data_IF_261243046045
#
_entry.id   IF_261243046045
#
_cell.length_a   1.000
_cell.length_b   1.000
_cell.length_c   1.000
_cell.angle_alpha   90.00
_cell.angle_beta   90.00
_cell.angle_gamma   90.00
#
_symmetry.space_group_name_H-M   'P 1'
#
loop_
_entity.id
_entity.type
_entity.pdbx_description
1 polymer ?
#
# COMPACT_ATOMS: atom_id res chain seq x y z
N UNK A 1 -0.01 -35.32 7.92
CA UNK A 1 1.31 -34.10 8.61
C UNK A 1 0.33 -33.44 9.65
N UNK A 2 0.18 -33.42 10.95
CA UNK A 2 -0.34 -32.95 11.98
C UNK A 2 0.16 -31.54 12.25
N UNK A 3 0.32 -30.57 11.96
CA UNK A 3 0.14 -28.88 12.25
C UNK A 3 0.69 -28.93 13.80
N UNK A 4 1.69 -29.12 14.45
CA UNK A 4 1.94 -29.01 16.10
C UNK A 4 1.13 -27.49 16.68
N UNK A 5 -0.07 -27.33 16.85
CA UNK A 5 -0.23 -25.67 16.87
C UNK A 5 0.37 -25.60 18.69
N UNK A 6 1.38 -24.80 18.38
CA UNK A 6 2.07 -24.08 20.03
C UNK A 6 1.49 -23.45 20.83
N UNK A 7 -0.07 -24.06 21.53
CA UNK A 7 -1.18 -23.60 22.08
C UNK A 7 -0.62 -22.35 23.05
N UNK A 8 0.03 -21.27 23.07
CA UNK A 8 0.30 -20.75 24.09
C UNK A 8 -0.89 -19.77 24.54
N UNK A 9 -1.07 -19.69 26.07
CA UNK A 9 -1.88 -18.63 26.28
C UNK A 9 -1.65 -17.08 26.56
N UNK A 10 -2.86 -16.31 25.69
CA UNK A 10 -2.49 -14.93 25.06
C UNK A 10 -2.37 -15.06 23.00
N UNK A 11 -2.34 -16.59 22.75
CA UNK A 11 -1.91 -16.69 21.58
C UNK A 11 -3.22 -16.12 20.45
N UNK A 12 -3.29 -15.85 19.43
CA UNK A 12 -4.84 -15.13 18.47
C UNK A 12 -4.59 -15.84 17.91
N UNK A 13 -6.01 -16.64 18.01
CA UNK A 13 -6.69 -17.41 16.88
C UNK A 13 -7.90 -17.48 16.13
N UNK A 14 -8.40 -17.84 15.24
CA UNK A 14 -9.31 -17.68 14.55
C UNK A 14 -10.40 -18.28 14.90
N UNK A 15 -11.32 -18.16 15.19
CA UNK A 15 -12.85 -19.06 15.54
C UNK A 15 -13.94 -18.60 15.15
N UNK A 16 -14.86 -19.84 14.34
CA UNK A 16 -15.87 -19.15 13.18
C UNK A 16 -15.48 -17.63 12.53
N UNK A 17 -14.46 -17.75 11.72
CA UNK A 17 -14.36 -16.00 11.46
C UNK A 17 -13.95 -14.63 12.36
N UNK A 18 -14.07 -15.10 13.29
CA UNK A 18 -13.50 -14.71 14.23
C UNK A 18 -12.30 -14.13 14.96
N UNK A 19 -11.24 -13.01 15.05
CA UNK A 19 -10.12 -13.07 16.09
C UNK A 19 -10.19 -13.37 17.10
N UNK A 20 -9.89 -14.37 17.81
CA UNK A 20 -10.34 -14.40 19.50
C UNK A 20 -8.53 -14.51 20.03
N UNK A 21 -8.45 -13.96 21.29
CA UNK A 21 -7.45 -14.36 22.09
C UNK A 21 -7.82 -15.90 23.26
N UNK A 22 -6.84 -16.54 22.98
CA UNK A 22 -6.62 -17.50 24.30
C UNK A 22 -6.63 -16.72 25.25
N UNK A 23 -7.72 -17.16 26.70
CA UNK A 23 -7.52 -16.35 27.82
C UNK A 23 -7.35 -17.73 28.95
N UNK A 24 -7.94 -18.17 28.68
CA UNK A 24 -7.49 -19.86 29.80
C UNK A 24 -7.46 -21.62 29.09
N UNK A 25 -6.83 -22.17 29.42
CA UNK A 25 -6.98 -23.77 28.71
C UNK A 25 -7.61 -24.21 29.68
N UNK A 26 -8.73 -24.75 29.45
CA UNK A 26 -9.53 -25.90 30.66
C UNK A 26 -9.29 -27.22 30.64
N UNK A 27 -9.23 -27.71 29.32
CA UNK A 27 -8.23 -28.97 29.60
C UNK A 27 -7.16 -29.04 28.05
N UNK A 28 -7.44 -30.16 28.35
CA UNK A 28 -6.19 -30.72 26.64
C UNK A 28 -6.93 -30.54 25.24
N UNK A 29 -8.30 -30.50 25.01
CA UNK A 29 -9.02 -30.42 23.76
C UNK A 29 -9.97 -28.61 24.18
N UNK A 30 -10.24 -28.07 25.45
CA UNK A 30 -11.04 -26.84 25.53
C UNK A 30 -9.80 -25.52 26.05
N UNK A 31 -10.09 -24.77 24.91
CA UNK A 31 -9.98 -23.56 25.17
C UNK A 31 -11.27 -22.33 25.46
N UNK A 32 -10.87 -21.86 26.16
CA UNK A 32 -11.43 -20.03 26.59
C UNK A 32 -10.75 -19.06 25.56
N UNK A 33 -11.85 -18.46 25.03
CA UNK A 33 -11.22 -17.59 24.04
C UNK A 33 -11.88 -16.18 24.43
N UNK A 34 -11.59 -14.96 23.84
CA UNK A 34 -11.95 -14.25 24.35
C UNK A 34 -12.23 -13.24 22.81
N UNK A 35 -12.95 -12.82 21.93
CA UNK A 35 -13.44 -11.87 21.29
C UNK A 35 -12.52 -10.48 21.21
N UNK A 36 -11.60 -10.68 20.41
CA UNK A 36 -10.76 -8.93 20.63
C UNK A 36 -11.76 -7.83 20.00
N UNK A 37 -12.81 -7.98 19.71
CA UNK A 37 -13.33 -6.89 18.86
C UNK A 37 -14.75 -6.67 20.05
N UNK A 38 -15.58 -7.51 20.30
CA UNK A 38 -16.76 -7.83 21.63
C UNK A 38 -16.12 -7.68 22.67
N UNK A 39 -15.38 -8.36 23.06
CA UNK A 39 -15.00 -8.63 24.51
C UNK A 39 -15.42 -9.87 24.95
N UNK A 40 -16.50 -10.60 24.26
CA UNK A 40 -17.30 -11.65 24.68
C UNK A 40 -16.22 -12.81 25.29
N UNK A 41 -16.85 -13.78 25.75
CA UNK A 41 -16.26 -14.92 26.08
C UNK A 41 -16.60 -16.35 25.59
N UNK A 42 -16.14 -16.82 24.74
CA UNK A 42 -16.16 -18.38 24.51
C UNK A 42 -15.96 -19.15 24.24
N UNK A 43 -16.20 -20.52 23.96
CA UNK A 43 -15.18 -22.17 24.34
C UNK A 43 -15.11 -22.61 22.92
N UNK A 44 -13.93 -23.44 22.78
CA UNK A 44 -14.28 -23.82 21.71
C UNK A 44 -12.95 -24.95 21.71
N UNK A 45 -13.08 -25.97 20.94
CA UNK A 45 -12.26 -26.86 20.78
C UNK A 45 -11.04 -26.89 20.00
N UNK A 46 -9.78 -27.81 20.25
CA UNK A 46 -8.71 -26.97 19.56
C UNK A 46 -8.91 -27.97 18.03
N UNK A 47 -9.26 -28.78 17.67
CA UNK A 47 -9.90 -28.86 16.15
C UNK A 47 -10.66 -27.71 15.54
N UNK A 48 -11.09 -26.77 15.90
CA UNK A 48 -11.65 -25.79 15.43
C UNK A 48 -10.84 -24.48 15.03
N UNK A 49 -10.15 -24.24 16.14
CA UNK A 49 -9.05 -23.61 15.73
C UNK A 49 -7.83 -23.61 14.69
N UNK A 50 -7.80 -22.04 13.95
CA UNK A 50 -7.43 -22.12 13.18
C UNK A 50 -6.34 -21.54 13.53
N UNK A 51 -5.11 -21.25 12.90
CA UNK A 51 -3.50 -20.23 13.24
C UNK A 51 -4.01 -19.21 12.34
N UNK A 52 -4.23 -18.00 12.90
CA UNK A 52 -4.51 -16.68 12.18
C UNK A 52 -2.95 -16.69 11.26
N UNK A 53 -2.90 -17.10 9.83
CA UNK A 53 -1.92 -16.69 8.94
C UNK A 53 -2.18 -15.45 8.93
N UNK A 54 -0.75 -14.28 9.77
CA UNK A 54 -0.47 -13.29 9.92
C UNK A 54 -0.44 -12.29 8.60
N UNK A 55 -0.40 -12.91 7.36
CA UNK A 55 -0.30 -12.54 6.36
C UNK A 55 -0.78 -12.21 5.49
N UNK A 56 -2.25 -12.26 6.03
CA UNK A 56 -3.72 -11.66 5.21
C UNK A 56 -4.14 -10.62 6.15
N UNK A 57 -4.16 -10.46 7.49
CA UNK A 57 -4.14 -9.43 8.50
C UNK A 57 -3.52 -8.25 8.18
N UNK A 58 -2.36 -8.01 7.78
CA UNK A 58 -1.30 -6.92 7.48
C UNK A 58 -2.10 -6.07 6.81
N UNK A 59 -2.77 -6.71 5.86
CA UNK A 59 -2.88 -5.63 4.42
C UNK A 59 -4.27 -4.99 4.48
N UNK A 60 -4.82 -4.58 5.36
CA UNK A 60 -6.18 -4.05 6.02
C UNK A 60 -5.41 -2.74 5.95
N UNK A 61 -4.78 -2.32 7.04
CA UNK A 61 -4.58 -1.54 8.03
C UNK A 61 -3.46 -0.84 7.13
N UNK A 62 -2.91 -1.58 6.43
CA UNK A 62 -1.79 -0.97 5.35
C UNK A 62 -2.20 -0.45 3.76
N UNK A 63 -3.68 -0.60 3.73
CA UNK A 63 -4.14 0.08 2.50
C UNK A 63 -3.76 1.67 2.53
N UNK A 64 -2.90 2.28 1.36
CA UNK A 64 -2.78 3.44 0.92
C UNK A 64 -4.04 3.90 0.92
N UNK A 65 -3.82 5.32 1.73
CA UNK A 65 -5.14 6.26 1.44
C UNK A 65 -6.04 6.31 -0.01
N UNK A 66 -5.01 6.39 -0.90
CA UNK A 66 -5.13 6.38 -2.25
C UNK A 66 -5.58 4.92 -3.14
N UNK A 67 -5.39 4.05 -2.45
CA UNK A 67 -6.15 3.01 -3.17
C UNK A 67 -7.72 2.93 -2.51
N UNK A 68 -7.70 3.67 -1.24
CA UNK A 68 -9.19 3.47 -0.77
C UNK A 68 -10.19 4.71 -1.88
N UNK A 69 -9.74 5.50 -1.65
CA UNK A 69 -10.18 6.78 -2.56
C UNK A 69 -10.82 6.29 -4.28
N UNK A 70 -9.28 5.33 -5.17
CA UNK A 70 -10.06 4.58 -6.13
C UNK A 70 -10.93 3.82 -6.13
N UNK A 71 -10.76 3.22 -5.28
CA UNK A 71 -12.20 2.20 -4.56
C UNK A 71 -13.30 2.56 -4.16
N UNK A 72 -13.35 3.89 -3.58
CA UNK A 72 -14.49 4.61 -3.38
C UNK A 72 -14.93 4.74 -4.90
N UNK A 73 -13.89 5.99 -5.82
CA UNK A 73 -14.36 5.68 -7.32
C UNK A 73 -14.79 5.25 -7.67
N UNK A 74 -14.68 3.75 -7.58
CA UNK A 74 -15.18 2.85 -8.62
C UNK A 74 -15.96 2.05 -8.24
N UNK A 75 -16.60 2.32 -6.89
CA UNK A 75 -17.63 2.09 -5.90
C UNK A 75 -18.96 2.85 -6.65
N UNK A 76 -18.54 4.10 -6.69
CA UNK A 76 -19.82 5.11 -7.04
C UNK A 76 -20.13 5.29 -8.43
N UNK A 77 -19.33 4.26 -9.51
CA UNK A 77 -19.67 3.72 -10.44
C UNK A 77 -20.93 3.00 -10.86
N UNK A 78 -20.65 2.02 -9.80
CA UNK A 78 -21.37 0.27 -9.85
C UNK A 78 -22.64 1.05 -9.37
N UNK A 79 -22.69 1.38 -8.25
CA UNK A 79 -23.41 1.55 -7.23
C UNK A 79 -24.80 1.99 -7.58
N UNK A 80 -25.24 2.89 -8.46
CA UNK A 80 -26.51 2.52 -8.96
C UNK A 80 -26.99 1.23 -10.22
N UNK A 81 -25.97 0.70 -10.50
CA UNK A 81 -26.18 -0.28 -11.41
C UNK A 81 -26.27 -2.01 -10.63
N UNK A 82 -25.93 -1.56 -9.11
CA UNK A 82 -25.94 -2.55 -8.46
C UNK A 82 -27.36 -2.79 -7.70
N UNK A 83 -27.74 -1.48 -7.53
CA UNK A 83 -29.05 -1.08 -6.61
C UNK A 83 -30.34 -1.77 -7.62
N UNK A 84 -30.19 -1.76 -8.82
CA UNK A 84 -31.21 -1.88 -9.89
C UNK A 84 -30.67 -3.39 -10.29
N UNK A 85 -31.39 -4.50 -9.98
CA UNK A 85 -31.28 -6.31 -10.31
C UNK A 85 -31.76 -6.58 -11.87
N UNK A 86 -32.63 -5.75 -12.68
CA UNK A 86 -32.90 -5.67 -13.31
C UNK A 86 -32.28 -5.01 -14.52
N UNK A 87 -31.20 -4.40 -14.78
CA UNK A 87 -30.27 -3.57 -15.47
C UNK A 87 -29.75 -4.63 -16.64
N UNK A 88 -30.51 -3.27 -17.62
CA UNK A 88 -30.34 -3.84 -19.06
C UNK A 88 -28.87 -3.25 -19.89
N UNK A 89 -28.12 -3.95 -20.54
CA UNK A 89 -26.91 -3.34 -21.11
C UNK A 89 -26.79 -2.01 -21.79
N UNK A 90 -28.17 -1.29 -21.94
CA UNK A 90 -28.03 -0.28 -21.99
C UNK A 90 -27.87 0.62 -21.10
N UNK A 91 -28.30 0.10 -19.91
CA UNK A 91 -28.08 1.14 -18.69
C UNK A 91 -26.45 0.79 -18.32
N UNK A 92 -26.10 0.33 -18.37
CA UNK A 92 -24.69 -0.40 -18.18
C UNK A 92 -23.72 0.87 -19.41
N UNK A 93 -24.20 0.69 -20.57
CA UNK A 93 -23.18 1.89 -21.65
C UNK A 93 -23.81 3.24 -21.30
N UNK A 94 -24.74 3.59 -20.81
CA UNK A 94 -25.04 4.99 -20.24
C UNK A 94 -24.27 5.23 -18.91
N UNK A 95 -24.30 5.27 -18.06
CA UNK A 95 -23.70 5.05 -17.12
C UNK A 95 -21.91 5.18 -16.99
N UNK A 96 -21.37 3.54 -18.06
CA UNK A 96 -20.13 4.04 -18.76
C UNK A 96 -20.09 5.45 -19.77
N UNK A 97 -20.37 5.73 -20.17
CA UNK A 97 -20.34 6.97 -21.12
C UNK A 97 -20.39 8.40 -20.04
N UNK A 98 -21.04 8.26 -18.92
CA UNK A 98 -21.02 9.30 -18.54
C UNK A 98 -20.24 9.57 -17.31
N UNK A 99 -19.30 8.51 -16.79
CA UNK A 99 -18.42 8.30 -16.05
C UNK A 99 -16.99 8.03 -16.85
N UNK A 100 -17.35 8.06 -18.34
CA UNK A 100 -15.99 8.05 -19.62
C UNK A 100 -15.21 6.80 -18.78
N UNK A 101 -15.79 5.71 -18.37
CA UNK A 101 -14.91 4.01 -18.48
C UNK A 101 -15.43 3.64 -19.33
N UNK A 102 -14.23 2.49 -20.12
CA UNK A 102 -14.98 1.34 -21.05
C UNK A 102 -15.87 0.59 -20.37
N UNK A 103 -16.86 0.19 -20.80
CA UNK A 103 -18.05 -0.96 -20.68
C UNK A 103 -17.74 -2.22 -19.69
N UNK A 104 -16.55 -3.08 -20.59
CA UNK A 104 -15.88 -4.31 -20.06
C UNK A 104 -14.77 -3.84 -18.86
N UNK A 105 -14.73 -2.46 -18.46
CA UNK A 105 -14.23 -2.32 -17.30
C UNK A 105 -15.25 -2.03 -16.27
N UNK A 106 -16.30 -1.33 -16.23
CA UNK A 106 -17.56 -1.59 -15.56
C UNK A 106 -18.20 -3.29 -15.25
N UNK A 107 -18.18 -3.85 -16.44
CA UNK A 107 -18.29 -5.23 -16.16
C UNK A 107 -17.71 -6.27 -15.03
N UNK A 108 -16.42 -5.67 -15.06
CA UNK A 108 -14.99 -6.16 -14.26
C UNK A 108 -15.25 -5.79 -12.78
N UNK A 109 -15.89 -4.31 -12.63
CA UNK A 109 -16.10 -3.98 -11.62
C UNK A 109 -17.03 -5.22 -10.84
N UNK A 110 -18.22 -5.26 -11.36
CA UNK A 110 -19.83 -5.52 -11.22
C UNK A 110 -18.83 -6.77 -10.82
N UNK A 111 -18.71 -7.42 -11.56
CA UNK A 111 -18.04 -9.27 -11.28
C UNK A 111 -17.42 -9.30 -10.40
N UNK A 112 -15.94 -8.56 -9.76
CA UNK A 112 -15.46 -8.34 -8.76
C UNK A 112 -16.15 -7.94 -7.49
N UNK A 113 -16.89 -7.36 -7.18
CA UNK A 113 -17.61 -7.18 -6.27
C UNK A 113 -18.52 -7.97 -6.14
N UNK A 114 -19.42 -8.66 -6.96
CA UNK A 114 -20.29 -9.69 -6.54
C UNK A 114 -19.82 -11.01 -5.92
N UNK A 115 -18.08 -11.21 -6.32
CA UNK A 115 -17.90 -12.15 -5.75
C UNK A 115 -16.85 -12.20 -4.23
N UNK A 116 -16.58 -10.84 -4.05
CA UNK A 116 -15.80 -10.42 -2.93
C UNK A 116 -16.73 -9.78 -2.11
N UNK A 117 -17.72 -9.04 -2.26
CA UNK A 117 -18.38 -8.37 -1.49
C UNK A 117 -17.41 -7.38 -0.93
N UNK A 118 -16.31 -6.79 -1.29
CA UNK A 118 -15.16 -5.70 -0.74
C UNK A 118 -15.10 -4.77 -1.68
N UNK A 119 -15.00 -3.05 -1.20
CA UNK A 119 -14.92 -2.71 -1.88
C UNK A 119 -13.20 -2.56 -2.43
N UNK A 120 -12.03 -3.13 -1.64
CA UNK A 120 -10.45 -3.05 -1.98
C UNK A 120 -10.55 -4.01 -3.21
N UNK A 121 -11.64 -4.79 -3.62
CA UNK A 121 -11.32 -5.56 -4.93
C UNK A 121 -11.26 -5.11 -5.74
N UNK A 122 -12.23 -4.06 -5.45
CA UNK A 122 -12.78 -3.02 -7.14
C UNK A 122 -11.17 -2.40 -7.30
N UNK A 123 -10.23 -2.03 -6.91
CA UNK A 123 -8.83 -1.68 -6.91
C UNK A 123 -8.19 -3.24 -8.13
N UNK A 124 -7.35 -2.55 -9.14
CA UNK A 124 -6.78 -3.27 -10.00
C UNK A 124 -5.98 -4.58 -8.92
N UNK A 125 -5.41 -5.72 -8.51
CA UNK A 125 -4.80 -6.18 -8.00
C UNK A 125 -3.63 -5.94 -8.38
N UNK A 126 -2.18 -5.10 -7.62
CA UNK A 126 -0.79 -4.62 -7.92
C UNK A 126 -0.50 -6.11 -8.02
N UNK A 127 0.36 -6.38 -9.16
CA UNK A 127 1.25 -7.13 -10.13
C UNK A 127 1.81 -8.17 -8.46
N UNK A 128 2.42 -9.01 -8.14
CA UNK A 128 2.62 -9.53 -7.06
C UNK A 128 4.01 -9.94 -7.45
N UNK A 129 4.63 -9.53 -8.88
CA UNK A 129 6.21 -9.17 -9.24
C UNK A 129 6.62 -7.99 -9.09
N UNK A 130 5.49 -6.30 -8.94
CA UNK A 130 5.96 -5.35 -8.71
C UNK A 130 7.04 -5.40 -7.61
N UNK A 131 8.39 -5.53 -7.61
CA UNK A 131 9.36 -4.89 -6.88
C UNK A 131 10.41 -6.27 -6.28
N UNK A 132 9.39 -7.63 -6.64
CA UNK A 132 10.40 -8.64 -6.34
C UNK A 132 12.19 -8.90 -7.35
N UNK A 133 12.99 -8.69 -6.94
CA UNK A 133 14.27 -8.83 -7.33
C UNK A 133 14.17 -10.20 -8.00
N UNK A 134 14.31 -10.63 -9.47
CA UNK A 134 14.96 -11.87 -9.78
C UNK A 134 16.33 -12.55 -9.97
N UNK A 135 17.08 -11.29 -9.36
CA UNK A 135 18.07 -11.54 -9.06
C UNK A 135 18.48 -12.08 -8.16
N UNK A 136 19.98 -13.27 -8.22
CA UNK A 136 20.31 -13.31 -6.86
C UNK A 136 21.11 -11.85 -5.76
N UNK A 137 21.08 -12.39 -5.10
CA UNK A 137 21.46 -11.00 -4.18
C UNK A 137 22.75 -11.18 -3.60
N UNK A 138 23.78 -11.51 -4.29
CA UNK A 138 25.33 -11.72 -4.61
C UNK A 138 25.66 -10.80 -5.39
N UNK A 139 24.59 -10.74 -6.83
CA UNK A 139 24.71 -10.18 -7.87
C UNK A 139 23.76 -8.54 -7.79
N UNK A 140 22.89 -8.36 -6.72
CA UNK A 140 22.47 -7.42 -6.35
C UNK A 140 23.27 -6.52 -5.32
N UNK A 141 24.10 -6.82 -4.70
CA UNK A 141 25.04 -6.59 -3.41
C UNK A 141 26.56 -5.88 -4.17
N UNK A 142 27.04 -6.73 -5.50
CA UNK A 142 27.99 -6.20 -6.36
C UNK A 142 27.42 -5.04 -7.08
N UNK A 143 26.43 -4.97 -7.85
CA UNK A 143 25.67 -3.70 -8.57
C UNK A 143 25.68 -2.80 -7.60
N UNK A 144 25.32 -2.77 -6.27
CA UNK A 144 24.77 -1.74 -5.27
C UNK A 144 26.77 -1.73 -4.93
N UNK A 145 27.69 -1.92 -5.15
CA UNK A 145 29.47 -1.90 -4.65
C UNK A 145 29.66 -1.11 -5.67
N UNK A 146 29.35 -1.57 -6.84
CA UNK A 146 29.90 -0.71 -8.01
C UNK A 146 28.97 0.27 -8.36
N UNK A 147 27.88 0.97 -7.91
CA UNK A 147 27.40 1.72 -7.94
C UNK A 147 28.05 3.22 -7.06
N UNK A 148 28.29 2.40 -5.69
CA UNK A 148 28.61 3.34 -4.53
C UNK A 148 30.32 3.65 -4.88
N UNK A 149 31.00 2.97 -5.56
CA UNK A 149 32.60 3.24 -5.71
C UNK A 149 32.24 4.13 -7.08
N UNK A 150 31.85 3.78 -8.14
CA UNK A 150 32.62 4.06 -9.70
C UNK A 150 30.36 5.33 -9.71
N UNK A 151 29.71 4.96 -9.78
CA UNK A 151 28.99 6.27 -10.04
C UNK A 151 28.27 7.04 -9.38
N UNK A 152 28.76 6.99 -8.06
CA UNK A 152 28.14 7.81 -6.86
C UNK A 152 29.84 8.65 -6.46
N UNK A 153 30.45 9.09 -7.58
CA UNK A 153 31.69 9.55 -7.32
C UNK A 153 32.06 10.52 -7.91
N UNK A 154 32.68 11.59 -7.99
CA UNK A 154 33.47 13.03 -8.20
C UNK A 154 33.70 12.62 -9.82
N UNK A 155 34.04 11.55 -10.11
CA UNK A 155 34.87 11.12 -11.12
C UNK A 155 33.60 10.99 -12.52
N UNK A 156 32.49 10.58 -12.05
CA UNK A 156 31.30 10.89 -13.18
C UNK A 156 31.32 9.76 -14.07
N UNK A 157 31.58 8.76 -13.74
CA UNK A 157 31.75 7.50 -14.87
C UNK A 157 30.57 7.00 -15.61
N UNK A 158 30.56 6.79 -17.07
CA UNK A 158 29.64 6.70 -17.83
C UNK A 158 29.05 5.86 -17.73
N UNK A 159 27.57 5.84 -17.72
CA UNK A 159 26.85 3.83 -17.65
C UNK A 159 27.14 3.14 -18.54
N UNK A 160 27.97 3.41 -19.61
CA UNK A 160 28.29 2.27 -20.40
C UNK A 160 29.55 1.75 -19.58
N UNK A 161 29.99 2.36 -19.31
CA UNK A 161 31.76 1.98 -18.26
C UNK A 161 31.25 1.17 -16.99
N UNK A 162 29.95 1.77 -16.04
CA UNK A 162 29.26 0.96 -14.96
C UNK A 162 29.13 -0.35 -15.60
N UNK A 163 28.19 -0.56 -16.21
CA UNK A 163 27.61 -1.91 -17.06
C UNK A 163 29.02 -2.86 -17.56
N UNK A 164 30.33 -2.23 -18.31
CA UNK A 164 30.83 -3.11 -18.57
C UNK A 164 31.82 -3.26 -16.92
N UNK A 165 32.34 -2.56 -15.77
CA UNK A 165 32.60 -2.96 -14.84
C UNK A 165 32.24 -4.07 -13.93
N UNK A 166 30.61 -3.77 -14.01
CA UNK A 166 29.71 -4.71 -13.14
C UNK A 166 29.89 -6.23 -13.98
N UNK A 167 29.65 -5.72 -15.10
CA UNK A 167 30.06 -7.16 -16.37
C UNK A 167 30.98 -8.37 -16.10
N UNK A 168 32.57 -7.45 -16.27
CA UNK A 168 33.53 -7.71 -15.67
C UNK A 168 33.66 -8.52 -14.44
N UNK A 169 33.23 -7.69 -13.61
CA UNK A 169 33.25 -8.48 -11.52
C UNK A 169 32.42 -9.38 -11.62
N UNK A 170 31.26 -9.93 -12.40
CA UNK A 170 30.41 -10.56 -12.50
C UNK A 170 30.73 -11.97 -13.02
N UNK A 171 31.87 -11.55 -14.28
CA UNK A 171 32.59 -12.80 -14.67
C UNK A 171 33.63 -13.02 -13.96
N UNK A 172 34.60 -12.26 -12.60
CA UNK A 172 35.61 -12.96 -12.13
C UNK A 172 35.19 -13.26 -11.28
N UNK A 173 33.81 -13.63 -10.49
CA UNK A 173 33.21 -14.20 -9.50
C UNK A 173 32.28 -15.12 -9.96
N UNK A 174 32.46 -15.71 -11.05
CA UNK A 174 31.61 -16.69 -11.64
C UNK A 174 30.31 -16.49 -11.77
N UNK A 175 29.56 -15.20 -11.58
CA UNK A 175 27.86 -14.86 -11.19
C UNK A 175 27.42 -14.37 -12.52
N UNK A 176 26.03 -14.83 -12.82
CA UNK A 176 25.42 -14.83 -14.09
C UNK A 176 25.51 -13.06 -13.84
N UNK A 177 25.90 -12.55 -15.64
CA UNK A 177 25.89 -11.09 -15.56
C UNK A 177 24.43 -10.36 -16.08
N UNK A 178 23.67 -9.52 -14.82
CA UNK A 178 22.50 -8.85 -15.16
C UNK A 178 22.53 -8.09 -16.80
N UNK A 179 21.31 -8.13 -16.73
CA UNK A 179 21.30 -7.71 -18.18
C UNK A 179 21.48 -6.24 -18.21
N UNK A 180 21.86 -5.29 -19.14
CA UNK A 180 22.05 -3.57 -19.47
C UNK A 180 21.07 -3.26 -19.00
N UNK A 181 19.87 -3.28 -19.43
CA UNK A 181 18.22 -3.02 -18.62
C UNK A 181 18.12 -2.81 -17.35
N UNK A 182 18.47 -3.56 -16.39
CA UNK A 182 18.38 -4.23 -14.99
C UNK A 182 19.08 -2.97 -14.31
N UNK A 183 20.52 -2.65 -14.88
CA UNK A 183 21.56 -1.85 -14.25
C UNK A 183 20.96 -0.63 -14.74
N UNK A 184 20.50 -0.64 -15.62
CA UNK A 184 19.65 1.27 -15.71
C UNK A 184 19.02 1.41 -14.74
N UNK A 185 18.02 0.40 -15.02
CA UNK A 185 16.94 0.37 -13.88
C UNK A 185 17.14 0.58 -12.55
N UNK A 186 18.05 0.09 -11.76
CA UNK A 186 18.90 0.58 -10.80
C UNK A 186 19.31 1.70 -10.66
N UNK A 187 20.40 2.18 -11.23
CA UNK A 187 20.55 3.48 -11.47
C UNK A 187 19.61 4.30 -11.03
N UNK A 188 18.35 4.06 -12.43
CA UNK A 188 17.17 5.17 -12.32
C UNK A 188 16.45 5.16 -10.99
N UNK A 189 16.61 4.37 -10.06
CA UNK A 189 15.89 4.11 -8.78
C UNK A 189 16.73 4.31 -7.86
N UNK A 190 17.58 5.22 -7.29
CA UNK A 190 18.51 5.96 -6.78
C UNK A 190 17.98 7.00 -6.59
N UNK A 191 17.82 7.95 -5.48
CA UNK A 191 17.35 9.22 -5.49
C UNK A 191 17.97 10.16 -6.20
N UNK A 192 17.07 11.27 -6.73
CA UNK A 192 17.87 12.20 -7.50
C UNK A 192 18.60 12.97 -6.50
N UNK A 193 17.95 13.39 -5.39
CA UNK A 193 18.83 14.09 -3.99
C UNK A 193 20.11 13.27 -4.16
N UNK A 194 20.29 12.11 -4.20
CA UNK A 194 21.20 11.46 -3.81
C UNK A 194 22.66 11.66 -4.84
N UNK A 195 21.91 11.20 -5.97
CA UNK A 195 22.52 11.31 -7.74
C UNK A 195 23.40 12.77 -7.33
N UNK A 196 22.88 13.83 -7.15
CA UNK A 196 22.92 15.19 -7.11
C UNK A 196 24.08 15.85 -6.46
N UNK A 197 23.87 15.35 -5.36
CA UNK A 197 24.63 15.66 -3.72
C UNK A 197 26.01 15.09 -4.17
N UNK A 198 26.01 13.68 -4.70
CA UNK A 198 27.60 12.61 -4.85
C UNK A 198 27.98 12.87 -5.84
N UNK A 199 27.08 13.27 -6.99
CA UNK A 199 28.19 13.42 -8.39
C UNK A 199 28.60 15.05 -9.06
N UNK A 200 27.83 15.85 -8.14
CA UNK A 200 27.80 17.87 -8.38
C UNK A 200 28.16 18.23 -7.38
N UNK A 201 27.27 18.43 -6.21
CA UNK A 201 28.03 19.14 -4.91
C UNK A 201 26.18 19.16 -4.29
N UNK A 202 26.84 19.07 -2.60
CA UNK A 202 25.82 19.19 -1.48
C UNK A 202 25.11 20.28 -1.85
N UNK A 203 25.40 21.90 -2.18
CA UNK A 203 24.53 22.54 -2.37
C UNK A 203 24.01 22.89 -3.30
N UNK A 204 24.49 21.96 -4.49
CA UNK A 204 23.82 22.06 -6.05
C UNK A 204 22.39 21.32 -5.75
N UNK A 205 22.52 20.07 -4.58
CA UNK A 205 21.07 19.18 -4.68
C UNK A 205 20.60 19.89 -3.32
N UNK A 206 20.36 20.54 -3.04
CA UNK A 206 20.01 21.76 -2.09
C UNK A 206 19.48 22.60 -2.34
N UNK A 207 20.27 23.20 -3.36
CA UNK A 207 19.36 24.23 -4.49
C UNK A 207 18.10 23.81 -5.53
N UNK A 208 18.66 22.76 -5.56
CA UNK A 208 17.95 21.88 -6.83
C UNK A 208 15.83 21.25 -5.70
N UNK A 209 16.58 20.53 -4.44
CA UNK A 209 15.83 19.41 -3.59
C UNK A 209 15.14 19.85 -2.61
N UNK A 210 15.55 21.45 -1.97
CA UNK A 210 15.17 21.76 -0.75
C UNK A 210 13.81 22.35 -1.34
N UNK A 211 12.93 22.01 -0.28
CA UNK A 211 11.52 22.68 -0.41
C UNK A 211 11.84 23.79 -0.56
N UNK A 212 11.02 25.14 -1.04
CA UNK A 212 10.87 26.40 -1.09
C UNK A 212 10.65 26.90 -0.30
N UNK A 213 11.02 27.34 1.08
CA UNK A 213 11.28 28.12 2.29
C UNK A 213 10.32 29.21 1.65
N UNK A 214 9.06 29.15 1.34
CA UNK A 214 8.17 30.06 1.15
C UNK A 214 8.14 30.71 2.82
N UNK A 215 8.63 32.07 2.70
CA UNK A 215 8.17 32.98 3.26
C UNK A 215 7.15 32.90 3.93
N UNK A 216 6.44 32.61 5.24
CA UNK A 216 5.18 32.85 5.75
C UNK A 216 5.19 34.22 6.04
N UNK A 217 5.19 34.87 5.17
CA UNK A 217 4.82 36.42 5.15
C UNK A 217 3.39 36.14 5.79
N UNK A 218 3.67 36.58 7.42
CA UNK A 218 2.47 36.51 8.24
C UNK A 218 1.20 37.25 8.16
N UNK A 219 0.52 36.22 7.64
CA UNK A 219 -0.95 37.25 6.77
C UNK A 219 -1.54 37.59 7.99
N UNK A 220 -1.70 39.12 7.78
CA UNK A 220 -2.08 39.81 8.79
C UNK A 220 -3.54 40.02 8.62
N UNK A 221 -4.00 38.56 9.20
CA UNK A 221 -5.78 38.42 8.98
C UNK A 221 -6.42 39.89 9.59
N UNK A 222 -7.02 40.76 9.12
CA UNK A 222 -7.70 42.20 9.57
C UNK A 222 -8.51 41.85 10.60
N UNK A 223 -7.88 42.45 11.59
CA UNK A 223 -8.57 42.39 12.96
C UNK A 223 -10.34 42.77 12.83
N UNK A 224 -10.93 41.79 12.86
CA UNK A 224 -12.65 42.16 13.44
C UNK A 224 -12.33 42.89 14.46
N UNK A 225 -12.58 44.36 13.88
CA UNK A 225 -13.09 45.26 14.67
C UNK A 225 -14.93 45.14 14.87
N UNK A 226 -14.94 44.97 16.27
CA UNK A 226 -16.54 44.43 16.58
C UNK A 226 -17.27 45.59 16.03
N UNK A 227 -18.16 45.01 15.43
CA UNK A 227 -19.46 45.73 15.04
C UNK A 227 -20.53 44.83 15.44
N UNK A 228 -20.71 45.71 16.61
CA UNK A 228 -22.03 45.32 17.57
C UNK A 228 -23.25 44.80 17.00
N UNK A 229 -23.70 43.76 16.29
CA UNK A 229 -25.48 43.77 16.03
C UNK A 229 -26.16 43.07 17.07
N UNK A 230 -26.66 43.42 18.05
CA UNK A 230 -27.85 43.01 18.52
C UNK A 230 -28.84 42.18 18.05
N UNK A 231 -28.52 41.29 17.69
CA UNK A 231 -29.49 40.00 17.67
C UNK A 231 -30.72 39.94 18.68
N UNK A 232 -31.71 40.78 18.74
CA UNK A 232 -32.86 40.94 19.30
C UNK A 232 -33.71 39.49 19.61
N UNK A 233 -33.73 38.61 20.11
CA UNK A 233 -34.47 37.83 20.51
C UNK A 233 -35.74 37.88 20.35
N UNK A 234 -36.26 37.34 19.75
CA UNK A 234 -38.30 37.08 19.58
C UNK A 234 -38.84 35.95 20.09
N UNK A 235 -38.66 36.01 21.51
CA UNK A 235 -39.65 34.44 22.36
C UNK A 235 -40.87 34.77 21.21
N UNK A 236 -41.02 33.83 21.43
CA UNK A 236 -42.57 32.97 20.91
C UNK A 236 -42.81 32.32 21.76
N UNK A 237 -43.46 32.12 22.63
CA UNK A 237 -44.07 31.40 24.20
C UNK A 237 -45.51 31.07 23.47
N UNK A 238 -45.98 29.52 23.51
CA UNK A 238 -47.37 29.78 22.92
C UNK A 238 -47.57 28.98 21.86
#
# INVERSE_FOLDING_TARGET
MKATLNVNVGAMVLFQNKICVITAVLDLETYQLRDSVTGADYQAKLADLSTVQSAELTHLDSIPEQKWQLAQQHFDVIEPLIRNPKRSKSDVQVRAAECGVHISTVYRWLKSYKESGVLTALTRKQRSDSGKTQLSDDVEQLIRQVLEVDYLSTQRKSIQKIIREITRRCHKQNLPAPHANTIRSRIKNIAPQIKTAKRLSHKAAEMKFSPLQGSISKCRLPAFSGANRSYKVRHYFS
#
